data_IF_373744067912
#
_entry.id   IF_373744067912
#
_cell.length_a   1.000
_cell.length_b   1.000
_cell.length_c   1.000
_cell.angle_alpha   90.00
_cell.angle_beta   90.00
_cell.angle_gamma   90.00
#
_symmetry.space_group_name_H-M   'P 1'
#
loop_
_entity.id
_entity.type
_entity.pdbx_description
1 polymer ?
#
# COMPACT_ATOMS: atom_id res chain seq x y z
N UNK A 1 16.20 -2.91 21.61
CA UNK A 1 15.83 -3.81 21.21
C UNK A 1 14.77 -3.26 20.21
N UNK A 2 15.34 -3.37 18.46
CA UNK A 2 14.51 -2.29 17.57
C UNK A 2 12.89 -2.77 17.70
N UNK A 3 12.31 -1.89 17.31
CA UNK A 3 10.93 -2.20 17.13
C UNK A 3 10.37 -2.98 15.93
N UNK A 4 10.04 -4.31 15.37
CA UNK A 4 9.55 -4.59 14.06
C UNK A 4 7.99 -4.31 13.81
N UNK A 5 7.87 -3.23 13.37
CA UNK A 5 6.76 -2.31 12.85
C UNK A 5 6.64 -2.79 11.67
N UNK A 6 7.43 -3.50 11.16
CA UNK A 6 7.09 -4.05 9.18
C UNK A 6 6.55 -5.16 9.28
N UNK A 7 6.29 -5.89 10.10
CA UNK A 7 5.64 -7.22 10.05
C UNK A 7 4.28 -6.86 10.32
N UNK A 8 3.62 -6.03 11.00
CA UNK A 8 2.09 -5.78 11.23
C UNK A 8 1.45 -5.36 9.57
N UNK A 9 2.12 -4.93 9.24
CA UNK A 9 1.20 -4.71 7.43
C UNK A 9 0.83 -6.29 6.86
N UNK A 10 2.08 -6.44 6.98
CA UNK A 10 2.43 -8.05 6.20
C UNK A 10 1.33 -9.01 7.01
N UNK A 11 1.22 -9.33 7.99
CA UNK A 11 0.17 -9.98 9.05
C UNK A 11 -0.82 -9.69 8.34
N UNK A 12 -1.64 -8.18 8.83
CA UNK A 12 -2.75 -7.96 8.44
C UNK A 12 -3.17 -8.39 6.79
N UNK A 13 -2.38 -8.41 5.84
CA UNK A 13 -2.78 -9.06 4.61
C UNK A 13 -3.08 -10.30 4.55
N UNK A 14 -3.09 -11.01 5.08
CA UNK A 14 -3.54 -12.57 5.03
C UNK A 14 -5.28 -12.64 6.08
N UNK A 15 -5.41 -11.63 6.74
CA UNK A 15 -6.33 -11.53 7.82
C UNK A 15 -7.79 -10.76 6.57
N UNK A 16 -6.72 -9.62 6.09
CA UNK A 16 -7.86 -9.09 5.28
C UNK A 16 -8.28 -9.42 3.70
N UNK A 17 -7.49 -10.70 3.48
CA UNK A 17 -7.63 -11.71 2.35
C UNK A 17 -8.66 -12.39 2.55
N UNK A 18 -8.42 -12.99 4.04
CA UNK A 18 -9.60 -13.77 4.51
C UNK A 18 -11.24 -13.43 4.41
N UNK A 19 -11.18 -12.40 4.56
CA UNK A 19 -12.26 -11.94 4.96
C UNK A 19 -12.93 -11.02 3.73
N UNK A 20 -12.03 -10.49 2.57
CA UNK A 20 -12.27 -9.95 1.43
C UNK A 20 -11.94 -10.44 0.22
N UNK A 21 -11.87 -11.66 0.69
CA UNK A 21 -10.97 -12.26 -0.74
C UNK A 21 -9.68 -11.78 -1.79
N UNK A 22 -9.03 -12.95 -1.67
CA UNK A 22 -7.52 -12.02 -2.80
C UNK A 22 -7.94 -11.04 -3.29
N UNK A 23 -8.55 -10.93 -4.12
CA UNK A 23 -9.03 -10.17 -5.33
C UNK A 23 -9.36 -8.62 -4.74
N UNK A 24 -10.86 -9.04 -3.60
CA UNK A 24 -11.16 -8.06 -3.03
C UNK A 24 -10.28 -7.02 -2.09
N UNK A 25 -9.32 -7.75 -1.98
CA UNK A 25 -8.01 -6.47 -1.19
C UNK A 25 -7.37 -6.19 -1.83
N UNK A 26 -7.25 -6.43 -2.88
CA UNK A 26 -6.18 -6.06 -4.28
C UNK A 26 -6.93 -4.72 -4.53
N UNK A 27 -8.59 -4.66 -4.57
CA UNK A 27 -9.83 -3.88 -5.08
C UNK A 27 -9.52 -2.77 -4.26
N UNK A 28 -9.82 -2.52 -2.83
CA UNK A 28 -9.73 -1.64 -1.97
C UNK A 28 -8.19 -1.59 -1.60
N UNK A 29 -7.08 -2.23 -1.65
CA UNK A 29 -5.94 -1.37 -1.83
C UNK A 29 -5.15 -0.12 -2.87
N UNK A 30 -6.26 -0.43 -4.02
CA UNK A 30 -6.03 0.19 -5.59
C UNK A 30 -6.82 1.14 -5.47
N UNK A 31 -7.98 0.69 -4.84
CA UNK A 31 -9.14 2.18 -4.64
C UNK A 31 -8.46 2.77 -3.27
N UNK A 32 -7.89 2.86 -2.28
CA UNK A 32 -7.22 3.35 -1.62
C UNK A 32 -6.07 3.91 -2.48
N UNK A 33 -5.07 2.86 -3.33
CA UNK A 33 -4.22 3.87 -3.94
C UNK A 33 -4.56 5.15 -4.59
N UNK A 34 -5.70 4.90 -5.35
CA UNK A 34 -5.96 5.62 -5.80
C UNK A 34 -6.51 6.99 -5.78
N UNK A 35 -7.09 7.02 -4.26
CA UNK A 35 -7.61 7.89 -3.63
C UNK A 35 -6.40 8.98 -3.03
N UNK A 36 -5.07 8.16 -3.22
CA UNK A 36 -4.22 8.90 -2.46
C UNK A 36 -2.97 9.16 -3.61
N UNK A 37 -2.85 8.54 -4.65
CA UNK A 37 -2.23 8.91 -5.86
C UNK A 37 -2.70 10.49 -6.30
N UNK A 38 -1.36 11.10 -7.30
CA UNK A 38 -1.72 12.09 -8.35
C UNK A 38 -2.71 11.76 -9.72
N UNK A 39 -3.49 12.14 -9.36
CA UNK A 39 -4.46 12.03 -10.34
C UNK A 39 -3.39 12.42 -12.08
N UNK A 40 -3.10 13.39 -12.13
CA UNK A 40 -2.48 13.87 -13.21
C UNK A 40 -1.12 12.66 -13.75
N UNK A 41 -0.21 12.01 -12.45
CA UNK A 41 0.69 11.52 -12.65
C UNK A 41 0.46 10.03 -12.51
N UNK A 42 -0.24 9.39 -12.02
CA UNK A 42 -0.68 7.95 -12.18
C UNK A 42 0.22 7.16 -10.79
N UNK A 43 0.87 7.89 -10.01
CA UNK A 43 1.37 7.50 -8.85
C UNK A 43 1.22 8.35 -7.58
N UNK A 44 1.54 7.80 -6.64
CA UNK A 44 1.79 8.21 -5.10
C UNK A 44 2.80 9.10 -4.74
N UNK A 45 2.74 10.13 -5.05
CA UNK A 45 4.03 11.37 -4.18
C UNK A 45 3.93 11.86 -3.08
N UNK A 46 4.49 11.53 -2.20
CA UNK A 46 5.01 12.53 -1.15
C UNK A 46 4.29 13.94 -1.12
N UNK A 47 4.12 14.78 -2.05
CA UNK A 47 3.03 15.62 -1.99
C UNK A 47 2.07 15.38 -2.29
N UNK A 48 1.34 14.15 -3.19
CA UNK A 48 -0.05 13.58 -3.29
C UNK A 48 -0.72 13.14 -1.49
N UNK A 49 0.46 12.07 -1.28
CA UNK A 49 0.15 11.15 0.24
C UNK A 49 -0.18 12.07 1.47
N UNK A 50 0.91 13.14 1.23
CA UNK A 50 0.55 13.98 2.60
C UNK A 50 -0.59 14.55 2.03
N UNK A 51 -1.23 15.27 1.11
CA UNK A 51 -2.26 16.51 0.56
C UNK A 51 -3.55 15.35 0.53
N UNK A 52 -3.40 14.46 0.19
CA UNK A 52 -4.40 13.08 0.08
C UNK A 52 -4.59 12.13 1.38
N UNK A 53 -4.00 12.33 2.45
CA UNK A 53 -3.85 11.42 3.64
C UNK A 53 -4.34 12.50 4.55
N UNK A 54 -4.30 13.52 4.58
CA UNK A 54 -4.62 14.80 5.37
C UNK A 54 -6.59 15.15 5.02
N UNK A 55 -6.92 14.59 3.99
CA UNK A 55 -8.39 14.45 3.54
C UNK A 55 -8.84 13.33 4.16
N UNK A 56 -7.96 12.36 4.11
CA UNK A 56 -8.86 10.82 5.04
C UNK A 56 -8.69 10.77 6.22
N UNK A 57 -8.08 12.37 6.77
CA UNK A 57 -7.92 12.44 8.60
C UNK A 57 -6.89 11.86 8.85
N UNK A 58 -5.95 11.32 8.31
CA UNK A 58 -4.49 10.54 8.98
C UNK A 58 -3.57 11.73 9.03
N UNK A 59 -3.82 12.89 9.80
CA UNK A 59 -3.58 13.70 9.95
C UNK A 59 -2.29 14.10 11.33
N UNK A 60 -1.98 12.56 11.95
CA UNK A 60 -1.24 12.26 12.80
C UNK A 60 -0.41 11.44 12.35
N UNK A 61 -0.14 11.50 10.73
CA UNK A 61 1.04 10.95 10.30
C UNK A 61 2.24 11.96 10.02
N UNK A 62 3.54 11.86 10.36
CA UNK A 62 4.91 12.98 10.48
C UNK A 62 4.77 12.80 9.30
N UNK A 63 5.71 13.68 8.60
CA UNK A 63 6.28 14.02 7.56
C UNK A 63 7.15 13.31 6.71
N UNK A 64 8.25 12.73 8.11
CA UNK A 64 8.86 11.86 8.29
C UNK A 64 8.10 10.32 7.76
N UNK A 65 7.00 9.70 8.34
CA UNK A 65 6.48 8.61 8.15
C UNK A 65 5.84 8.35 6.88
N UNK A 66 5.38 9.64 6.33
CA UNK A 66 5.21 9.38 5.07
C UNK A 66 6.18 9.32 3.93
N UNK A 67 7.10 9.96 3.88
CA UNK A 67 8.30 9.84 3.35
C UNK A 67 8.86 8.13 3.39
N UNK A 68 9.29 8.04 4.74
CA UNK A 68 9.38 6.78 4.92
C UNK A 68 8.18 5.68 4.13
N UNK A 69 7.12 6.06 4.00
CA UNK A 69 6.25 5.14 3.38
C UNK A 69 6.05 5.31 2.07
N UNK A 70 6.41 6.00 1.08
CA UNK A 70 6.67 6.62 -0.55
C UNK A 70 8.36 6.09 -0.36
N UNK A 71 9.61 5.72 0.38
CA UNK A 71 10.54 5.61 0.19
C UNK A 71 10.54 3.95 0.40
N UNK A 72 10.16 3.17 0.70
CA UNK A 72 9.65 1.97 1.38
C UNK A 72 9.12 1.27 -0.18
N UNK A 73 8.13 1.79 -0.30
CA UNK A 73 7.30 1.73 -1.29
C UNK A 73 8.10 1.67 -2.53
N UNK A 74 9.08 2.82 -2.79
CA UNK A 74 9.40 3.35 -4.25
C UNK A 74 10.85 2.39 -4.10
N UNK A 75 10.84 1.14 -4.82
CA UNK A 75 11.97 -0.21 -5.30
C UNK A 75 13.08 0.49 -6.63
N UNK A 76 12.17 1.86 -7.48
CA UNK A 76 12.90 2.48 -8.57
C UNK A 76 13.59 3.67 -8.28
N UNK A 77 13.22 4.27 -6.86
CA UNK A 77 14.21 5.35 -6.27
C UNK A 77 13.65 6.61 -7.51
N UNK A 78 12.78 6.44 -7.88
CA UNK A 78 11.85 8.15 -8.17
C UNK A 78 11.58 9.00 -7.68
N UNK A 79 11.14 8.52 -6.54
CA UNK A 79 10.61 9.39 -5.16
C UNK A 79 9.08 9.34 -5.41
N UNK A 80 8.70 8.28 -6.35
CA UNK A 80 7.59 8.24 -6.19
C UNK A 80 6.64 6.55 -5.98
N UNK A 81 5.68 6.45 -5.82
CA UNK A 81 5.11 4.99 -5.31
C UNK A 81 4.02 4.72 -6.67
N UNK A 82 4.54 3.52 -7.70
CA UNK A 82 3.72 3.22 -8.84
C UNK A 82 3.07 1.85 -8.28
N UNK A 83 1.97 1.56 -9.03
CA UNK A 83 0.94 0.22 -9.16
C UNK A 83 1.79 -0.91 -8.78
N UNK A 84 2.72 -0.69 -10.12
CA UNK A 84 3.67 -1.84 -10.29
C UNK A 84 3.93 -2.35 -9.59
N UNK A 85 5.08 -1.29 -8.52
CA UNK A 85 5.82 -1.57 -7.51
C UNK A 85 4.69 -2.14 -6.39
N UNK A 86 3.97 -1.82 -6.41
CA UNK A 86 2.87 -2.05 -4.76
C UNK A 86 2.67 -3.64 -5.12
N UNK A 87 2.23 -3.47 -6.02
CA UNK A 87 1.37 -5.44 -6.96
C UNK A 87 2.70 -6.30 -6.71
N UNK A 88 4.01 -5.52 -7.13
CA UNK A 88 5.05 -6.67 -7.05
C UNK A 88 5.59 -6.60 -5.78
N UNK A 89 5.56 -5.73 -4.63
CA UNK A 89 5.93 -5.98 -3.13
C UNK A 89 4.90 -7.01 -2.22
N UNK A 90 3.35 -6.37 -2.70
CA UNK A 90 2.70 -7.77 -1.56
C UNK A 90 2.77 -8.85 -2.32
N UNK A 91 3.24 -9.42 -3.17
CA UNK A 91 3.51 -11.25 -3.58
C UNK A 91 2.17 -11.52 -3.80
N UNK A 92 1.17 -10.83 -5.12
CA UNK A 92 -0.13 -11.67 -4.95
C UNK A 92 0.17 -13.04 -5.57
N UNK A 93 0.95 -13.36 -5.95
CA UNK A 93 1.58 -14.58 -6.25
C UNK A 93 0.34 -15.81 -5.40
N UNK A 94 0.56 -15.59 -4.19
CA UNK A 94 0.61 -16.47 -2.77
C UNK A 94 -0.80 -16.27 -2.24
N UNK A 95 -1.41 -15.14 -3.05
CA UNK A 95 -3.07 -14.86 -2.54
C UNK A 95 -4.27 -15.98 -3.47
N UNK A 96 -3.56 -15.57 -4.93
CA UNK A 96 -4.62 -16.35 -6.62
C UNK A 96 -4.35 -17.83 -5.54
N UNK A 97 -3.82 -18.25 -5.27
CA UNK A 97 -3.45 -20.12 -5.17
C UNK A 97 -4.19 -20.60 -4.20
N UNK A 98 -5.15 -19.99 -3.28
CA UNK A 98 -5.45 -20.42 -2.15
C UNK A 98 -7.41 -21.02 -2.21
N UNK A 99 -7.81 -20.86 -4.31
CA UNK A 99 -8.95 -21.07 -4.00
C UNK A 99 -9.46 -22.49 -5.15
N UNK A 100 -8.28 -23.30 -5.41
CA UNK A 100 -8.27 -24.40 -6.10
C UNK A 100 -8.21 -25.72 -5.53
N UNK A 101 -8.47 -25.96 -4.29
CA UNK A 101 -8.88 -27.24 -3.46
C UNK A 101 -10.23 -27.32 -3.26
N UNK A 102 -11.00 -28.13 -4.00
CA UNK A 102 -12.11 -28.30 -3.60
C UNK A 102 -12.31 -29.81 -4.38
#
# INVERSE_FOLDING_TARGET
>A
MATTNQSQFEEFLPLMAEKLGGDGLIEELCNGFQLLMDAKKGVITFDSLKNNSLILGLDGMSDCNLASMVKEGDFDGDGALNQMELENRIGFRDIRDRDDDI
#
